data_IF_162427395220
#
_entry.id   IF_162427395220
#
_cell.length_a   1.000
_cell.length_b   1.000
_cell.length_c   1.000
_cell.angle_alpha   90.00
_cell.angle_beta   90.00
_cell.angle_gamma   90.00
#
_symmetry.space_group_name_H-M   'P 1'
#
loop_
_entity.id
_entity.type
_entity.pdbx_description
1 polymer ?
#
# COMPACT_ATOMS: atom_id res chain seq x y z
N UNK A 1 -8.13 3.35 -14.70
CA UNK A 1 -7.93 2.68 -13.90
C UNK A 1 -8.92 1.17 -13.73
N UNK A 2 -8.48 0.45 -13.98
CA UNK A 2 -9.43 -1.25 -13.84
C UNK A 2 -9.34 -2.03 -12.39
N UNK A 3 -10.70 -2.74 -12.41
CA UNK A 3 -10.64 -3.17 -11.12
C UNK A 3 -12.29 -4.06 -11.58
N UNK A 4 -11.64 -5.59 -11.69
CA UNK A 4 -12.68 -6.07 -12.87
C UNK A 4 -12.76 -7.04 -11.54
N UNK A 5 -14.45 -7.36 -11.62
CA UNK A 5 -15.44 -8.37 -11.12
C UNK A 5 -14.83 -9.83 -11.52
N UNK A 6 -14.71 -10.07 -12.64
CA UNK A 6 -14.04 -11.68 -13.12
C UNK A 6 -12.75 -11.62 -13.61
N UNK A 7 -12.52 -13.04 -12.90
CA UNK A 7 -10.66 -13.46 -12.97
C UNK A 7 -10.66 -14.65 -13.56
N UNK A 8 -9.95 -14.89 -14.75
CA UNK A 8 -9.93 -16.33 -14.82
C UNK A 8 -8.30 -16.81 -15.12
N UNK A 9 -7.91 -18.02 -15.43
CA UNK A 9 -6.34 -18.05 -15.83
C UNK A 9 -6.24 -19.60 -16.86
N UNK A 10 -5.33 -18.42 -18.03
CA UNK A 10 -5.18 -19.26 -19.02
C UNK A 10 -4.07 -19.85 -18.88
N UNK A 11 -3.75 -21.50 -19.45
CA UNK A 11 -2.91 -22.15 -19.63
C UNK A 11 -2.79 -22.68 -20.92
N UNK A 12 -1.81 -22.94 -21.43
CA UNK A 12 -1.11 -23.61 -22.64
C UNK A 12 0.28 -24.22 -22.30
N UNK A 13 0.42 -25.71 -23.41
CA UNK A 13 1.31 -26.21 -22.70
C UNK A 13 1.59 -27.21 -24.22
N UNK A 14 2.78 -26.93 -24.47
CA UNK A 14 3.26 -27.28 -26.44
C UNK A 14 4.48 -27.64 -25.80
N UNK A 15 4.86 -28.73 -27.41
CA UNK A 15 6.35 -28.66 -27.18
C UNK A 15 6.85 -27.65 -29.01
N UNK A 16 7.95 -27.49 -28.46
CA UNK A 16 8.58 -26.12 -29.40
C UNK A 16 10.20 -26.27 -29.43
N UNK A 17 10.52 -27.01 -30.48
CA UNK A 17 12.25 -26.89 -30.89
C UNK A 17 12.71 -28.15 -30.10
N UNK A 18 11.76 -29.45 -29.63
CA UNK A 18 12.34 -29.88 -28.24
C UNK A 18 11.98 -29.59 -26.78
N UNK A 19 11.58 -28.51 -27.04
CA UNK A 19 11.55 -28.14 -25.31
C UNK A 19 9.88 -28.26 -25.19
N UNK A 20 9.19 -28.29 -24.01
CA UNK A 20 8.63 -28.41 -23.56
C UNK A 20 8.25 -26.71 -23.07
N UNK A 21 7.30 -25.95 -23.54
CA UNK A 21 6.67 -25.02 -22.75
C UNK A 21 5.57 -24.68 -22.17
N UNK A 22 5.13 -24.18 -21.04
CA UNK A 22 4.15 -24.17 -20.03
C UNK A 22 3.92 -22.20 -20.07
N UNK A 23 2.83 -21.50 -20.73
CA UNK A 23 2.57 -20.77 -20.09
C UNK A 23 1.46 -20.36 -19.59
N UNK A 24 1.08 -19.16 -18.28
CA UNK A 24 0.01 -19.05 -17.91
C UNK A 24 0.16 -17.09 -18.07
N UNK A 25 -1.37 -16.69 -18.40
CA UNK A 25 -1.75 -15.79 -17.85
C UNK A 25 -3.01 -15.42 -17.47
N UNK A 26 -3.10 -14.22 -16.62
CA UNK A 26 -4.37 -14.24 -15.99
C UNK A 26 -5.59 -12.93 -16.94
N UNK A 27 -7.03 -13.23 -16.91
CA UNK A 27 -7.64 -12.42 -17.95
C UNK A 27 -8.58 -12.07 -16.63
N UNK A 28 -9.39 -11.06 -17.43
CA UNK A 28 -10.48 -10.37 -16.52
C UNK A 28 -11.58 -9.93 -17.34
N UNK A 29 -12.73 -9.62 -16.60
CA UNK A 29 -13.53 -9.00 -17.39
C UNK A 29 -14.81 -8.51 -16.27
N UNK A 30 -15.44 -7.57 -16.47
CA UNK A 30 -16.54 -7.00 -15.85
C UNK A 30 -17.92 -7.69 -16.07
N UNK A 31 -17.93 -8.05 -16.90
CA UNK A 31 -19.23 -9.24 -17.77
C UNK A 31 -19.74 -10.07 -17.22
N UNK A 32 -18.81 -11.45 -17.44
CA UNK A 32 -18.74 -12.45 -17.47
C UNK A 32 -17.43 -13.03 -17.01
N UNK A 33 -17.85 -14.39 -15.84
CA UNK A 33 -16.69 -15.41 -16.00
C UNK A 33 -15.88 -16.05 -17.37
N UNK A 34 -16.75 -16.54 -18.34
CA UNK A 34 -16.30 -16.29 -20.02
C UNK A 34 -15.71 -15.54 -20.58
N UNK A 35 -16.55 -14.30 -20.24
CA UNK A 35 -15.55 -13.46 -20.80
C UNK A 35 -13.89 -13.59 -20.36
N UNK A 36 -14.13 -13.04 -19.00
CA UNK A 36 -12.63 -12.87 -18.64
C UNK A 36 -11.80 -14.10 -18.91
N UNK A 37 -12.50 -15.62 -18.80
CA UNK A 37 -11.68 -17.04 -19.52
C UNK A 37 -11.30 -16.87 -21.02
N UNK A 38 -12.14 -16.09 -21.84
CA UNK A 38 -11.78 -15.70 -23.16
C UNK A 38 -10.39 -14.42 -23.34
N UNK A 39 -10.50 -14.08 -22.63
CA UNK A 39 -9.35 -12.79 -22.20
C UNK A 39 -8.07 -13.40 -22.01
N UNK A 40 -8.33 -14.83 -20.84
CA UNK A 40 -7.19 -14.90 -20.32
C UNK A 40 -6.26 -16.11 -21.33
N UNK A 41 -7.45 -16.74 -21.92
CA UNK A 41 -6.76 -17.89 -23.11
C UNK A 41 -6.27 -16.88 -23.97
N UNK A 42 -6.96 -16.06 -24.83
CA UNK A 42 -6.46 -15.29 -25.83
C UNK A 42 -4.52 -14.50 -25.29
N UNK A 43 -4.95 -13.73 -24.07
CA UNK A 43 -3.44 -13.59 -23.36
C UNK A 43 -2.59 -14.63 -23.27
N UNK A 44 -2.79 -15.57 -23.07
CA UNK A 44 -2.11 -16.76 -22.68
C UNK A 44 -1.34 -17.22 -24.66
N UNK A 45 -2.18 -17.37 -25.82
CA UNK A 45 -1.79 -17.79 -26.97
C UNK A 45 -0.76 -16.35 -26.95
N UNK A 46 -1.02 -15.13 -27.21
CA UNK A 46 -0.26 -14.19 -28.05
C UNK A 46 1.30 -14.29 -26.68
N UNK A 47 1.32 -14.30 -25.46
CA UNK A 47 2.28 -14.76 -24.67
C UNK A 47 3.00 -15.71 -25.35
N UNK A 48 2.50 -17.50 -25.31
CA UNK A 48 2.56 -18.30 -26.20
C UNK A 48 3.56 -17.87 -27.63
N UNK A 49 2.96 -17.72 -28.33
CA UNK A 49 3.18 -17.02 -29.72
C UNK A 49 4.67 -16.49 -29.78
N UNK A 50 4.97 -15.62 -28.49
CA UNK A 50 6.10 -14.83 -28.94
C UNK A 50 7.33 -15.64 -27.89
N UNK A 51 6.95 -16.24 -27.07
CA UNK A 51 7.89 -17.04 -26.24
C UNK A 51 8.78 -18.51 -27.62
N UNK A 52 7.51 -18.89 -28.00
CA UNK A 52 7.95 -19.58 -28.86
C UNK A 52 8.89 -19.08 -30.36
N UNK A 53 8.46 -17.63 -30.63
CA UNK A 53 9.38 -16.89 -31.59
C UNK A 53 10.81 -16.57 -30.77
N UNK A 54 10.91 -16.97 -29.85
CA UNK A 54 12.22 -16.69 -29.00
C UNK A 54 12.14 -15.61 -28.07
N UNK A 55 11.61 -14.43 -27.88
CA UNK A 55 11.30 -13.76 -26.88
C UNK A 55 11.18 -13.93 -25.67
N UNK A 56 12.52 -13.40 -24.87
CA UNK A 56 12.67 -13.95 -23.24
C UNK A 56 11.61 -13.06 -22.44
N UNK A 57 9.84 -13.80 -22.27
CA UNK A 57 9.19 -13.52 -21.62
C UNK A 57 8.87 -14.09 -20.12
N UNK A 58 8.41 -13.75 -19.19
CA UNK A 58 7.89 -14.28 -18.64
C UNK A 58 6.63 -15.38 -18.54
N UNK A 59 7.19 -16.64 -18.44
CA UNK A 59 6.28 -18.15 -18.53
C UNK A 59 5.09 -18.21 -17.59
N UNK A 60 4.99 -17.43 -16.27
CA UNK A 60 3.78 -17.36 -15.69
C UNK A 60 3.47 -15.97 -14.80
N UNK A 61 2.17 -15.72 -14.91
CA UNK A 61 2.05 -14.04 -14.48
C UNK A 61 2.02 -14.29 -12.86
N UNK A 62 2.33 -13.71 -11.74
CA UNK A 62 2.00 -14.46 -10.32
C UNK A 62 1.00 -13.59 -9.71
N UNK A 63 0.47 -14.16 -9.06
CA UNK A 63 -0.72 -13.75 -8.15
C UNK A 63 -0.46 -13.07 -7.30
N UNK A 64 0.03 -11.60 -7.49
CA UNK A 64 0.45 -10.78 -6.36
C UNK A 64 -0.78 -9.62 -6.03
N UNK A 65 -0.60 -9.22 -4.69
CA UNK A 65 -2.02 -8.43 -3.92
C UNK A 65 -1.29 -6.91 -4.19
N UNK A 66 0.11 -6.76 -4.02
CA UNK A 66 0.71 -5.56 -3.77
C UNK A 66 1.72 -5.26 -4.48
N UNK A 67 2.13 -4.75 -5.57
CA UNK A 67 3.30 -4.53 -6.62
C UNK A 67 3.19 -5.11 -7.88
N UNK A 68 2.01 -4.32 -9.04
CA UNK A 68 1.77 -4.62 -10.05
C UNK A 68 2.66 -5.54 -11.11
N UNK A 69 1.96 -7.02 -11.04
CA UNK A 69 2.40 -7.56 -12.03
C UNK A 69 2.37 -6.37 -13.14
N UNK A 70 3.25 -5.85 -13.87
CA UNK A 70 3.26 -5.39 -15.09
C UNK A 70 2.35 -6.22 -16.19
N UNK A 71 1.38 -5.11 -16.38
CA UNK A 71 0.44 -5.87 -17.23
C UNK A 71 -1.00 -6.37 -16.56
N UNK A 72 -1.20 -6.34 -15.25
CA UNK A 72 -2.74 -6.56 -14.60
C UNK A 72 -3.09 -6.08 -13.96
N UNK A 73 -4.28 -5.73 -13.87
CA UNK A 73 -5.25 -4.81 -12.84
C UNK A 73 -5.56 -4.53 -11.69
N UNK A 74 -5.90 -4.29 -10.68
CA UNK A 74 -6.18 -4.02 -9.39
C UNK A 74 -7.32 -5.44 -9.17
N UNK A 75 -6.45 -6.50 -8.54
CA UNK A 75 -7.24 -7.75 -8.25
C UNK A 75 -7.89 -7.98 -6.65
N UNK A 76 -8.50 -7.04 -6.23
CA UNK A 76 -8.70 -7.15 -5.09
C UNK A 76 -10.56 -7.13 -5.22
N UNK A 77 -11.30 -7.73 -3.66
CA UNK A 77 -12.48 -7.78 -3.66
C UNK A 77 -12.84 -6.03 -3.86
N UNK A 78 -14.16 -6.36 -4.64
CA UNK A 78 -14.92 -4.82 -4.68
C UNK A 78 -15.59 -4.63 -3.64
N UNK A 79 -15.91 -3.83 -2.58
CA UNK A 79 -16.78 -3.63 -1.57
C UNK A 79 -17.60 -2.41 -2.27
N UNK A 80 -17.39 -1.32 -2.86
CA UNK A 80 -18.63 -0.33 -3.42
C UNK A 80 -18.28 0.43 -4.40
N UNK A 81 -18.94 0.64 -5.25
CA UNK A 81 -18.47 1.63 -6.38
C UNK A 81 -19.72 2.58 -6.54
N UNK A 82 -19.19 3.65 -6.18
CA UNK A 82 -19.52 5.19 -6.58
C UNK A 82 -18.67 6.37 -7.56
N UNK A 83 -19.65 6.30 -9.06
CA UNK A 83 -19.42 6.53 -10.36
C UNK A 83 -17.77 5.88 -10.29
N UNK A 84 -16.81 6.79 -10.75
CA UNK A 84 -15.41 6.24 -10.96
C UNK A 84 -14.23 5.69 -9.55
N UNK A 85 -14.82 6.34 -8.57
CA UNK A 85 -14.60 5.76 -7.34
C UNK A 85 -14.73 3.86 -7.25
N UNK A 86 -13.79 3.47 -6.80
CA UNK A 86 -14.23 2.05 -6.42
C UNK A 86 -13.48 1.96 -5.17
N UNK A 87 -13.89 1.35 -3.61
CA UNK A 87 -14.03 0.68 -2.45
C UNK A 87 -13.21 -1.07 -3.00
N UNK A 88 -12.21 -0.93 -2.45
CA UNK A 88 -11.70 -2.24 -2.33
C UNK A 88 -11.07 -2.81 -1.02
N UNK A 89 -10.80 -4.15 -0.78
CA UNK A 89 -10.28 -5.15 0.30
C UNK A 89 -9.33 -5.59 -0.40
N UNK A 90 -8.09 -4.73 0.51
CA UNK A 90 -6.57 -5.23 0.21
C UNK A 90 -6.22 -6.58 0.56
N UNK A 91 -4.96 -7.37 0.47
CA UNK A 91 -4.55 -8.37 1.46
C UNK A 91 -4.63 -8.17 2.70
N UNK A 92 -4.70 -7.35 2.96
CA UNK A 92 -4.67 -7.18 4.67
C UNK A 92 -6.29 -7.31 5.45
N UNK A 93 -7.27 -6.99 4.22
CA UNK A 93 -8.45 -6.88 5.20
C UNK A 93 -8.86 -5.68 5.16
N UNK A 94 -7.89 -4.87 4.83
CA UNK A 94 -8.35 -3.15 5.01
C UNK A 94 -9.09 -2.44 3.67
N UNK A 95 -10.21 -2.02 3.93
CA UNK A 95 -10.61 -1.12 2.81
C UNK A 95 -10.06 -0.10 1.91
N UNK A 96 -9.47 0.40 0.91
CA UNK A 96 -8.95 0.86 0.13
C UNK A 96 -9.58 1.77 -1.20
N UNK A 97 -10.15 2.78 -0.63
CA UNK A 97 -10.44 4.25 -2.21
C UNK A 97 -9.29 4.05 -3.20
N UNK A 98 -9.73 3.77 -4.36
CA UNK A 98 -9.22 3.92 -5.70
C UNK A 98 -9.81 4.84 -6.40
N UNK A 99 -9.40 5.87 -6.68
CA UNK A 99 -9.73 6.81 -7.73
C UNK A 99 -9.39 6.96 -8.97
N UNK A 100 -9.10 7.27 -10.24
CA UNK A 100 -8.72 7.15 -11.31
C UNK A 100 -8.01 8.51 -11.19
N UNK A 101 -8.69 9.69 -10.33
CA UNK A 101 -7.92 11.15 -10.66
C UNK A 101 -7.96 11.92 -9.83
N UNK A 102 -8.25 12.20 -8.83
CA UNK A 102 -8.23 12.33 -7.56
C UNK A 102 -7.21 12.20 -6.80
N UNK A 103 -5.87 13.20 -6.80
CA UNK A 103 -4.69 12.86 -6.25
C UNK A 103 -4.55 12.69 -5.06
N UNK A 104 -4.57 11.52 -4.31
CA UNK A 104 -3.77 11.30 -3.00
C UNK A 104 -2.39 11.35 -2.38
N UNK A 105 -1.64 11.81 -1.79
CA UNK A 105 -0.69 11.79 -1.58
C UNK A 105 0.10 10.82 -0.31
N UNK A 106 0.05 9.51 0.55
CA UNK A 106 0.72 9.51 1.23
C UNK A 106 2.24 9.38 1.42
N UNK A 107 2.13 10.35 2.56
CA UNK A 107 3.82 10.64 3.09
C UNK A 107 3.66 10.16 4.83
N UNK A 108 4.84 8.94 4.37
CA UNK A 108 5.51 8.44 5.64
C UNK A 108 6.90 8.81 6.38
N UNK A 109 6.45 9.05 7.81
CA UNK A 109 7.35 10.07 8.79
C UNK A 109 9.03 9.12 8.39
N UNK A 110 8.70 7.26 8.48
CA UNK A 110 9.82 6.84 9.03
C UNK A 110 10.05 5.63 8.05
N UNK A 111 11.15 5.54 6.75
CA UNK A 111 11.08 4.54 5.98
C UNK A 111 11.20 3.30 7.03
N UNK A 112 10.34 2.24 6.88
CA UNK A 112 10.13 0.89 7.65
C UNK A 112 12.00 0.37 7.28
N UNK A 113 12.22 -0.35 8.38
CA UNK A 113 13.57 -1.38 8.41
C UNK A 113 13.38 -1.75 7.09
N UNK A 114 14.19 -1.44 5.99
CA UNK A 114 14.22 -3.09 5.35
C UNK A 114 15.31 -3.68 5.28
N UNK A 115 15.76 -4.28 6.22
CA UNK A 115 16.71 -4.93 6.61
C UNK A 115 16.40 -5.83 8.12
N UNK A 116 16.86 -7.08 7.72
CA UNK A 116 17.10 -7.84 9.09
C UNK A 116 16.93 -7.01 10.39
N UNK A 117 15.86 -6.96 11.49
CA UNK A 117 15.61 -6.67 12.38
C UNK A 117 16.93 -6.90 13.73
N UNK A 118 17.53 -8.07 13.74
CA UNK A 118 18.64 -8.63 14.04
C UNK A 118 19.58 -7.84 13.69
N UNK A 119 19.84 -7.60 12.09
CA UNK A 119 21.22 -6.74 11.98
C UNK A 119 20.84 -5.39 12.93
N UNK A 120 20.24 -5.03 12.37
CA UNK A 120 19.86 -3.53 13.30
C UNK A 120 20.53 -3.36 14.57
N UNK A 121 19.57 -4.41 15.11
CA UNK A 121 20.30 -4.79 16.74
C UNK A 121 21.80 -4.67 16.86
N UNK A 122 22.71 -5.70 16.19
CA UNK A 122 24.01 -5.67 16.55
C UNK A 122 24.74 -5.32 16.04
N UNK A 123 24.79 -4.40 14.96
CA UNK A 123 25.57 -3.32 14.83
C UNK A 123 26.00 -1.95 16.30
N UNK A 124 25.11 -1.38 16.95
CA UNK A 124 25.31 -0.86 17.84
C UNK A 124 25.73 -1.85 19.12
N UNK A 125 25.25 -3.03 19.44
CA UNK A 125 25.08 -3.68 20.53
C UNK A 125 26.72 -3.96 20.60
N UNK A 126 27.71 -4.37 19.02
CA UNK A 126 29.12 -4.28 19.02
C UNK A 126 29.58 -3.29 19.40
N UNK A 127 29.10 -2.39 18.83
CA UNK A 127 30.05 -0.84 19.53
C UNK A 127 29.74 -0.93 21.07
N UNK A 128 28.40 -0.39 21.83
CA UNK A 128 28.18 -0.75 23.11
C UNK A 128 29.47 -1.68 23.95
N UNK A 129 29.49 -2.90 23.59
CA UNK A 129 30.30 -4.30 24.37
C UNK A 129 31.44 -3.89 23.98
N UNK A 130 32.41 -3.12 22.64
CA UNK A 130 33.47 -2.73 23.21
C UNK A 130 33.76 -1.23 24.04
N UNK A 131 32.99 -0.66 23.66
CA UNK A 131 33.03 0.67 24.85
C UNK A 131 33.07 0.21 25.96
N UNK A 132 31.57 -0.89 26.53
CA UNK A 132 31.72 -1.34 27.55
C UNK A 132 32.74 -1.97 28.29
N UNK A 133 33.10 -2.78 27.70
CA UNK A 133 34.51 -3.60 28.18
C UNK A 133 35.69 -2.92 28.48
N UNK A 134 35.85 -1.84 27.60
CA UNK A 134 36.80 -0.82 27.73
C UNK A 134 36.72 0.21 29.01
N UNK A 135 35.80 0.78 29.34
CA UNK A 135 35.18 1.68 29.86
C UNK A 135 35.24 0.61 31.68
N UNK A 136 34.38 -0.56 31.41
CA UNK A 136 34.53 -1.28 32.84
C UNK A 136 35.65 -2.15 33.14
N UNK A 137 37.06 -1.66 31.99
CA UNK A 137 38.24 -2.89 32.13
C UNK A 137 37.89 -4.36 32.15
N UNK A 138 37.14 -4.76 32.03
CA UNK A 138 36.23 -6.21 32.13
C UNK A 138 35.47 -6.23 30.76
N UNK A 139 35.80 -7.97 30.42
CA UNK A 139 34.90 -8.73 29.00
C UNK A 139 33.92 -8.57 30.00
N UNK A 140 32.81 -8.71 30.98
CA UNK A 140 31.36 -8.98 31.55
C UNK A 140 30.81 -8.01 31.61
N UNK A 141 31.60 -5.94 31.39
CA UNK A 141 31.40 -4.71 31.09
C UNK A 141 30.85 -4.84 29.72
N UNK A 142 31.85 -5.17 29.27
CA UNK A 142 31.61 -5.36 27.39
C UNK A 142 30.04 -6.51 27.26
N UNK A 143 30.01 -7.74 27.83
CA UNK A 143 28.81 -8.36 27.15
C UNK A 143 27.90 -8.01 27.92
N UNK A 144 27.45 -7.23 29.38
CA UNK A 144 26.20 -6.62 29.72
C UNK A 144 25.98 -5.71 28.83
N UNK A 145 26.90 -4.86 28.28
CA UNK A 145 26.48 -3.57 27.34
C UNK A 145 26.13 -3.91 26.58
N UNK A 146 26.75 -4.89 25.40
CA UNK A 146 26.15 -5.49 24.26
C UNK A 146 24.83 -5.87 24.45
N UNK A 147 24.48 -6.85 25.55
CA UNK A 147 22.95 -7.44 25.81
C UNK A 147 22.02 -6.13 25.90
N UNK A 148 22.51 -5.20 26.55
CA UNK A 148 21.24 -4.54 26.87
C UNK A 148 20.81 -3.77 25.56
N UNK A 149 21.75 -2.94 24.91
CA UNK A 149 21.98 -2.29 23.74
C UNK A 149 21.18 -3.16 22.82
N UNK A 150 21.50 -4.48 22.42
CA UNK A 150 20.73 -5.77 22.04
C UNK A 150 19.72 -5.71 21.91
N UNK A 151 19.16 -5.99 23.13
CA UNK A 151 17.06 -6.04 23.50
C UNK A 151 16.30 -4.91 23.33
N UNK A 152 17.13 -3.94 23.24
CA UNK A 152 16.46 -2.43 23.14
C UNK A 152 16.58 -1.89 21.41
N UNK A 153 17.62 -2.37 20.59
CA UNK A 153 18.01 -2.12 19.33
C UNK A 153 16.63 -3.04 18.88
N UNK A 154 16.78 -4.40 19.29
CA UNK A 154 15.96 -5.00 18.90
C UNK A 154 14.24 -5.05 18.93
N UNK A 155 13.82 -4.47 20.01
CA UNK A 155 12.34 -3.82 20.34
C UNK A 155 11.91 -3.15 19.52
N UNK A 156 13.06 -1.63 19.38
CA UNK A 156 12.62 -0.74 18.63
C UNK A 156 12.91 -0.97 17.19
N UNK A 157 14.30 -1.78 16.51
CA UNK A 157 13.78 -2.71 15.06
C UNK A 157 12.41 -3.22 14.86
N UNK A 158 11.84 -4.32 16.17
CA UNK A 158 10.49 -4.76 15.76
C UNK A 158 9.11 -3.26 15.72
N UNK A 159 9.23 -2.71 16.45
CA UNK A 159 8.60 -1.58 16.54
C UNK A 159 8.34 -0.89 14.98
N UNK A 160 9.68 -0.74 14.63
CA UNK A 160 10.27 0.04 13.08
C UNK A 160 9.50 -0.28 12.32
N UNK A 161 9.97 -1.65 12.06
CA UNK A 161 9.39 -3.06 11.18
C UNK A 161 7.72 -3.08 11.63
N UNK A 162 7.13 -3.01 12.61
CA UNK A 162 5.42 -2.86 12.72
C UNK A 162 4.98 -1.68 11.92
N UNK A 163 5.61 -0.89 11.62
CA UNK A 163 5.21 1.25 11.30
C UNK A 163 4.67 1.32 12.53
N UNK A 164 5.16 1.53 13.56
CA UNK A 164 4.42 1.76 14.55
C UNK A 164 5.43 3.62 14.86
N UNK A 165 4.69 5.09 15.31
CA UNK A 165 5.24 5.65 15.57
C UNK A 165 6.45 5.77 15.89
N UNK A 166 7.36 6.37 15.76
CA UNK A 166 8.45 6.76 16.53
C UNK A 166 8.45 7.92 17.44
N UNK A 167 8.21 7.95 18.87
CA UNK A 167 8.59 9.16 19.92
C UNK A 167 9.29 10.41 19.34
N UNK A 168 9.82 10.33 18.30
CA UNK A 168 10.81 11.47 17.93
C UNK A 168 10.08 12.56 17.25
N UNK A 169 10.09 13.64 17.37
CA UNK A 169 8.72 14.96 16.26
C UNK A 169 9.94 14.84 15.22
N UNK A 170 10.96 14.63 15.15
CA UNK A 170 12.28 15.31 14.01
C UNK A 170 12.00 14.84 12.39
N UNK A 171 11.55 13.54 12.62
CA UNK A 171 10.28 13.00 11.25
C UNK A 171 9.36 14.00 10.74
N UNK A 172 8.50 13.94 11.99
CA UNK A 172 7.26 14.61 11.12
C UNK A 172 7.51 16.42 10.91
N UNK A 173 8.03 16.65 12.27
CA UNK A 173 8.53 18.24 11.60
C UNK A 173 8.81 18.61 10.04
N UNK A 174 10.02 17.72 9.63
CA UNK A 174 10.56 17.57 8.50
C UNK A 174 9.30 17.26 7.38
N UNK A 175 8.47 16.47 7.39
CA UNK A 175 7.28 16.06 6.32
C UNK A 175 6.42 17.42 6.16
N UNK A 176 6.18 18.04 7.46
CA UNK A 176 5.72 19.18 7.51
C UNK A 176 6.37 20.46 6.61
N UNK A 177 7.48 20.21 6.88
CA UNK A 177 8.43 21.73 6.51
C UNK A 177 8.34 21.25 4.93
N UNK A 178 8.18 20.19 4.29
CA UNK A 178 8.50 19.56 2.98
C UNK A 178 7.02 20.22 2.53
N UNK A 179 5.52 19.91 3.18
CA UNK A 179 4.07 20.07 2.86
C UNK A 179 4.49 22.06 2.99
N UNK A 180 4.88 22.40 3.77
CA UNK A 180 4.76 24.18 3.99
C UNK A 180 5.63 24.65 3.20
N UNK A 181 6.77 23.97 2.57
CA UNK A 181 7.50 24.92 1.51
C UNK A 181 7.01 24.33 -0.04
N UNK A 182 6.39 23.01 -0.33
CA UNK A 182 5.83 22.80 -1.48
C UNK A 182 3.98 23.77 -1.59
N UNK A 183 3.24 23.86 -0.58
CA UNK A 183 2.05 24.71 -0.80
C UNK A 183 2.47 26.58 -0.64
N UNK A 184 3.61 26.49 -0.38
CA UNK A 184 4.49 27.77 -0.81
C UNK A 184 4.88 28.17 -2.41
N UNK A 185 5.56 27.36 -2.84
CA UNK A 185 5.70 27.48 -4.17
C UNK A 185 4.71 27.39 -4.94
N UNK A 186 3.76 26.83 -4.64
CA UNK A 186 2.22 26.73 -5.48
C UNK A 186 1.05 27.11 -4.81
N UNK A 187 0.76 28.03 -4.45
CA UNK A 187 -0.62 28.98 -3.58
C UNK A 187 -1.68 28.87 -4.68
N UNK A 188 -1.53 28.44 -5.93
CA UNK A 188 -2.91 28.38 -6.34
C UNK A 188 -3.10 26.77 -6.19
N UNK A 189 -2.60 26.15 -5.59
CA UNK A 189 -2.68 24.71 -5.10
C UNK A 189 -3.87 24.58 -3.85
N UNK A 190 -4.97 23.97 -3.63
CA UNK A 190 -6.05 23.44 -2.71
C UNK A 190 -5.58 22.17 -2.14
N UNK A 191 -4.94 22.40 -0.85
CA UNK A 191 -4.74 20.65 0.01
C UNK A 191 -5.13 20.33 0.92
N UNK A 192 -5.69 19.34 1.32
CA UNK A 192 -6.07 18.82 2.51
C UNK A 192 -5.44 18.38 3.18
N UNK A 193 -5.03 18.23 4.80
CA UNK A 193 -4.41 17.84 5.22
C UNK A 193 -4.38 16.53 6.46
N UNK A 194 -4.20 15.54 6.51
CA UNK A 194 -5.11 14.30 7.33
C UNK A 194 -3.21 13.50 8.11
N UNK A 195 -3.84 13.90 10.06
CA UNK A 195 -2.72 12.98 10.10
C UNK A 195 -3.12 11.37 9.91
N UNK A 196 -2.07 10.59 9.55
CA UNK A 196 -2.12 8.87 9.63
C UNK A 196 -1.72 8.34 10.93
N UNK A 197 -1.55 6.78 11.05
CA UNK A 197 -1.19 6.56 12.27
C UNK A 197 0.60 6.52 12.05
N UNK A 198 0.99 6.64 10.89
CA UNK A 198 2.34 6.80 10.10
C UNK A 198 2.97 7.43 9.47
N UNK A 199 2.47 8.58 9.03
CA UNK A 199 2.40 9.46 8.31
C UNK A 199 1.73 10.75 8.30
N UNK A 200 1.60 11.31 6.93
CA UNK A 200 0.54 12.28 6.64
C UNK A 200 0.09 11.90 5.37
N UNK A 201 -1.20 12.00 5.31
CA UNK A 201 -1.93 12.16 3.74
C UNK A 201 -2.24 13.32 3.44
N UNK A 202 -2.27 13.58 2.14
CA UNK A 202 -2.57 14.98 1.35
C UNK A 202 -3.35 14.87 0.34
N UNK A 203 -4.42 14.92 0.45
CA UNK A 203 -5.49 15.42 -0.74
C UNK A 203 -5.41 16.80 -1.84
N UNK A 204 -5.70 16.58 -2.96
CA UNK A 204 -5.42 17.85 -3.66
C UNK A 204 -7.36 18.06 -4.11
N UNK A 205 -7.43 19.34 -3.94
CA UNK A 205 -8.68 19.68 -3.98
C UNK A 205 -8.83 20.34 -4.95
N UNK A 206 -8.50 21.20 -5.64
CA UNK A 206 -8.62 22.20 -6.74
C UNK A 206 -8.68 21.60 -8.12
N UNK A 207 -7.88 20.22 -8.81
CA UNK A 207 -8.04 19.82 -9.52
C UNK A 207 -8.23 18.71 -9.86
N UNK A 208 -7.92 17.90 -10.95
CA UNK A 208 -7.90 16.50 -11.26
C UNK A 208 -6.64 16.00 -11.84
N UNK A 209 -6.18 14.82 -12.07
CA UNK A 209 -4.62 14.64 -12.36
C UNK A 209 -4.51 13.03 -12.70
N UNK A 210 -3.48 13.18 -13.71
CA UNK A 210 -4.07 11.21 -14.14
C UNK A 210 -2.61 11.33 -13.42
N UNK A 211 -2.27 9.98 -12.73
CA UNK A 211 -1.00 9.44 -12.45
C UNK A 211 0.09 9.08 -13.31
N UNK A 212 -0.09 9.32 -14.60
CA UNK A 212 1.09 9.44 -15.60
C UNK A 212 1.29 10.91 -15.60
N UNK A 213 0.82 11.89 -14.94
CA UNK A 213 0.96 13.28 -15.00
C UNK A 213 2.49 13.80 -14.62
N UNK A 214 3.29 14.76 -15.36
CA UNK A 214 4.36 15.01 -14.72
C UNK A 214 4.37 15.88 -13.39
N UNK A 215 3.32 16.42 -13.58
CA UNK A 215 2.75 17.54 -11.94
C UNK A 215 2.91 15.94 -11.16
N UNK A 216 1.79 15.23 -11.17
CA UNK A 216 1.93 14.32 -10.14
C UNK A 216 3.18 14.00 -9.78
N UNK A 217 4.37 13.99 -10.92
CA UNK A 217 5.66 13.03 -10.28
C UNK A 217 6.44 14.09 -9.38
N UNK A 218 6.51 15.35 -9.82
CA UNK A 218 7.14 16.74 -9.41
C UNK A 218 6.22 17.04 -7.87
N UNK A 219 5.21 16.56 -8.09
CA UNK A 219 4.24 16.82 -6.55
C UNK A 219 4.75 15.64 -5.27
N UNK A 220 4.74 13.96 -5.98
CA UNK A 220 5.75 13.48 -5.29
C UNK A 220 6.89 13.27 -4.93
N UNK A 221 7.88 14.07 -5.99
CA UNK A 221 8.91 14.46 -5.51
C UNK A 221 9.41 15.21 -4.38
N UNK A 222 9.04 16.37 -4.69
CA UNK A 222 8.62 17.60 -3.68
C UNK A 222 8.29 17.14 -2.31
N UNK A 223 7.26 16.47 -2.02
CA UNK A 223 7.18 15.67 -0.77
C UNK A 223 7.17 14.80 -0.23
N UNK A 224 8.06 13.60 -0.85
CA UNK A 224 8.89 12.84 -0.20
C UNK A 224 8.25 11.60 -0.56
N UNK A 225 7.04 11.08 -1.19
CA UNK A 225 5.71 10.28 -1.32
C UNK A 225 7.09 8.74 -1.47
N UNK A 226 6.68 7.72 -0.84
CA UNK A 226 7.24 6.41 -1.22
C UNK A 226 6.99 5.78 -2.19
N UNK A 227 8.07 5.94 -2.97
CA UNK A 227 8.75 4.85 -4.53
C UNK A 227 7.75 3.69 -4.89
N UNK A 228 7.05 2.62 -3.70
CA UNK A 228 6.47 1.88 -4.19
C UNK A 228 4.69 1.94 -4.47
N UNK A 229 4.57 3.40 -3.58
CA UNK A 229 3.35 3.85 -3.94
C UNK A 229 3.08 4.70 -5.20
N UNK A 230 4.25 5.57 -5.32
CA UNK A 230 4.00 6.27 -6.92
C UNK A 230 3.72 5.31 -8.04
N UNK A 231 4.74 4.25 -8.04
CA UNK A 231 4.96 3.32 -9.32
C UNK A 231 3.88 2.59 -9.27
N UNK A 232 2.88 1.77 -8.22
CA UNK A 232 1.54 1.45 -8.33
C UNK A 232 0.55 2.27 -8.47
N UNK A 233 0.85 3.24 -7.99
CA UNK A 233 -0.24 4.78 -8.88
C UNK A 233 -0.29 4.70 -9.90
N UNK A 234 1.15 4.70 -10.98
CA UNK A 234 1.58 4.90 -12.23
C UNK A 234 0.99 3.37 -13.02
N UNK A 235 0.86 2.41 -12.73
CA UNK A 235 0.74 0.89 -13.58
C UNK A 235 -0.78 0.67 -12.86
N UNK A 236 -1.13 1.28 -12.00
CA UNK A 236 -2.79 0.83 -11.89
C UNK A 236 -3.44 1.50 -12.38
N UNK A 237 -3.04 2.77 -12.48
CA UNK A 237 -3.74 3.97 -13.00
C UNK A 237 -4.76 4.38 -12.16
N UNK A 238 -4.42 4.78 -11.05
CA UNK A 238 -5.06 5.30 -10.16
C UNK A 238 -4.41 5.81 -8.99
N UNK A 239 -4.74 6.99 -8.00
CA UNK A 239 -4.77 7.14 -6.81
C UNK A 239 -5.63 6.13 -5.65
N UNK A 240 -4.88 6.01 -4.74
CA UNK A 240 -5.00 4.96 -3.56
C UNK A 240 -4.97 5.73 -1.86
N UNK A 241 -5.88 5.69 -1.35
CA UNK A 241 -6.24 5.97 0.03
C UNK A 241 -6.85 4.94 0.91
N UNK A 242 -6.09 4.63 2.03
CA UNK A 242 -6.63 3.28 3.37
C UNK A 242 -8.07 4.19 3.44
N UNK A 243 -9.23 3.33 3.85
CA UNK A 243 -10.37 3.92 4.99
C UNK A 243 -10.25 3.41 6.04
N UNK A 244 -9.67 2.30 6.42
CA UNK A 244 -10.07 1.37 7.05
C UNK A 244 -8.67 1.20 8.09
N UNK A 245 -8.42 0.63 9.70
CA UNK A 245 -7.42 0.64 9.89
C UNK A 245 -7.00 -0.39 9.79
N UNK A 246 -5.40 -0.48 10.06
CA UNK A 246 -4.71 -1.72 9.70
C UNK A 246 -5.11 -2.70 10.73
N UNK A 247 -4.99 -3.66 10.32
CA UNK A 247 -5.67 -5.27 11.09
C UNK A 247 -4.77 -5.46 12.30
N UNK A 248 -3.89 -5.10 12.05
CA UNK A 248 -2.69 -5.42 13.73
C UNK A 248 -2.59 -4.46 14.17
N UNK A 249 -3.05 -3.12 13.78
CA UNK A 249 -3.28 -1.87 14.85
C UNK A 249 -4.10 -2.03 15.79
N UNK A 250 -5.30 -2.64 15.32
CA UNK A 250 -6.25 -3.43 15.76
C UNK A 250 -6.56 -4.45 16.83
N UNK A 251 -5.71 -4.89 17.21
CA UNK A 251 -5.33 -6.41 17.89
C UNK A 251 -5.62 -7.36 16.92
N UNK A 252 -5.36 -7.33 15.44
CA UNK A 252 -5.98 -8.58 14.73
C UNK A 252 -4.15 -8.99 14.21
N UNK A 253 -3.56 -9.77 15.00
CA UNK A 253 -2.34 -10.23 14.22
C UNK A 253 -2.44 -11.22 13.30
N UNK A 254 -3.78 -12.06 12.86
CA UNK A 254 -3.39 -12.78 11.68
C UNK A 254 -4.04 -12.42 10.71
N UNK A 255 -3.17 -12.59 9.44
CA UNK A 255 -3.01 -12.32 8.17
C UNK A 255 -4.79 -12.92 7.82
N UNK A 256 -5.07 -12.01 6.81
CA UNK A 256 -7.06 -12.86 5.79
C UNK A 256 -6.72 -14.16 5.75
N UNK A 257 -7.86 -14.38 5.97
CA UNK A 257 -8.16 -16.32 5.55
C UNK A 257 -9.33 -16.09 4.00
N UNK A 258 -9.05 -16.88 3.51
CA UNK A 258 -8.23 -18.35 3.05
C UNK A 258 -6.80 -17.64 3.04
N UNK A 259 -5.55 -18.76 3.10
CA UNK A 259 -4.19 -18.14 2.19
C UNK A 259 -4.22 -19.39 1.44
N UNK A 260 -3.09 -18.39 0.61
CA UNK A 260 -2.86 -17.08 0.22
C UNK A 260 -4.51 -16.64 0.13
N UNK A 261 -4.37 -15.10 0.49
CA UNK A 261 -6.00 -14.50 0.68
C UNK A 261 -5.87 -13.60 -0.94
N UNK A 262 -5.54 -14.31 -2.26
CA UNK A 262 -5.72 -13.65 -3.04
C UNK A 262 -6.85 -13.66 -4.03
N UNK A 263 -7.77 -12.34 -4.37
CA UNK A 263 -9.14 -12.24 -5.13
C UNK A 263 -8.91 -13.27 -6.50
N UNK A 264 -10.33 -13.59 -7.03
CA UNK A 264 -11.49 -13.85 -6.19
C UNK A 264 -10.58 -15.54 -5.20
N UNK A 265 -11.45 -15.60 -4.16
CA UNK A 265 -11.91 -16.70 -3.29
C UNK A 265 -12.84 -18.20 -3.92
N UNK A 266 -12.38 -19.26 -4.12
CA UNK A 266 -13.29 -20.34 -4.18
C UNK A 266 -14.27 -20.24 -3.47
N UNK A 267 -15.43 -20.48 -3.76
CA UNK A 267 -16.64 -20.61 -3.07
C UNK A 267 -16.83 -21.40 -1.67
N UNK A 268 -16.27 -22.51 -1.69
CA UNK A 268 -16.14 -23.49 -1.06
C UNK A 268 -15.01 -22.64 0.47
N UNK A 269 -14.34 -21.69 0.38
CA UNK A 269 -13.60 -20.94 1.31
C UNK A 269 -14.23 -19.73 1.55
N UNK A 270 -15.24 -19.28 0.77
CA UNK A 270 -15.21 -17.80 0.92
C UNK A 270 -16.78 -17.89 2.45
N UNK A 271 -16.83 -18.47 3.21
CA UNK A 271 -17.35 -18.44 4.35
C UNK A 271 -16.24 -18.66 5.34
N UNK A 272 -15.00 -19.00 5.53
CA UNK A 272 -13.92 -18.31 6.48
C UNK A 272 -13.18 -16.81 6.14
N UNK A 273 -13.44 -16.67 4.72
CA UNK A 273 -13.04 -15.10 4.83
C UNK A 273 -13.78 -14.54 5.47
N UNK A 274 -15.16 -14.77 5.16
CA UNK A 274 -16.49 -13.77 5.41
C UNK A 274 -16.39 -13.61 7.02
N UNK A 275 -16.17 -14.75 7.48
CA UNK A 275 -16.47 -14.59 9.09
C UNK A 275 -15.26 -13.83 9.38
N UNK A 276 -13.84 -14.05 8.88
CA UNK A 276 -12.34 -12.77 9.21
C UNK A 276 -13.08 -11.59 8.96
N UNK A 277 -13.31 -11.43 7.84
CA UNK A 277 -13.71 -10.07 7.75
C UNK A 277 -15.01 -9.13 8.38
N UNK A 278 -15.88 -10.07 8.76
CA UNK A 278 -17.18 -9.67 9.87
C UNK A 278 -15.96 -9.38 10.93
N UNK A 279 -15.29 -10.22 11.47
CA UNK A 279 -14.43 -9.74 12.86
C UNK A 279 -13.66 -8.63 12.74
N UNK A 280 -12.96 -8.57 11.45
CA UNK A 280 -12.10 -7.12 11.38
C UNK A 280 -12.83 -6.19 11.09
N UNK A 281 -13.89 -6.02 10.46
CA UNK A 281 -14.83 -4.55 10.41
C UNK A 281 -15.57 -4.12 11.97
N UNK A 282 -15.50 -5.36 12.53
CA UNK A 282 -16.22 -5.07 13.93
C UNK A 282 -15.31 -3.99 14.95
N UNK A 283 -14.03 -5.04 14.68
CA UNK A 283 -12.59 -4.34 15.45
C UNK A 283 -12.64 -2.52 15.03
N UNK A 284 -12.74 -2.61 13.53
CA UNK A 284 -12.58 -1.61 13.11
C UNK A 284 -12.74 -0.22 13.31
N UNK A 285 -14.25 -0.51 13.87
CA UNK A 285 -15.92 0.65 14.26
C UNK A 285 -15.05 1.03 15.74
N UNK A 286 -14.18 1.19 16.07
CA UNK A 286 -13.73 1.24 17.35
C UNK A 286 -12.43 2.64 16.93
N UNK A 287 -12.43 3.02 15.71
CA UNK A 287 -10.96 3.54 14.77
C UNK A 287 -11.31 4.61 13.94
N UNK A 288 -10.36 5.44 13.83
CA UNK A 288 -10.28 6.18 12.67
C UNK A 288 -8.93 5.76 11.85
N UNK A 289 -9.11 5.94 10.62
CA UNK A 289 -7.59 5.44 9.27
C UNK A 289 -7.12 6.78 9.52
N UNK A 290 -7.62 7.69 9.20
CA UNK A 290 -6.67 9.56 9.62
C UNK A 290 -7.60 10.33 10.47
N UNK A 291 -6.98 11.54 10.56
CA UNK A 291 -7.88 12.51 11.31
C UNK A 291 -7.58 13.77 10.46
N UNK A 292 -8.34 14.59 9.91
CA UNK A 292 -7.81 15.78 9.37
C UNK A 292 -7.77 16.42 9.98
N UNK A 293 -6.33 17.63 9.39
CA UNK A 293 -5.43 18.37 10.34
C UNK A 293 -6.23 20.09 9.91
N UNK A 294 -5.86 20.26 8.61
CA UNK A 294 -6.31 21.49 8.50
C UNK A 294 -6.13 21.40 6.68
N UNK A 295 -6.50 23.15 5.86
CA UNK A 295 -6.77 22.80 4.67
C UNK A 295 -5.87 24.01 4.18
N UNK A 296 -4.59 24.10 3.07
CA UNK A 296 -3.70 24.59 2.60
C UNK A 296 -4.01 25.09 1.44
N UNK A 297 -3.47 26.61 1.18
CA UNK A 297 -3.11 27.00 -0.36
C UNK A 297 -4.53 27.50 -0.51
N UNK A 298 -5.08 27.31 -1.63
CA UNK A 298 -5.99 28.65 -1.94
C UNK A 298 -7.50 27.79 -1.96
N UNK A 299 -7.97 27.87 -0.67
CA UNK A 299 -9.08 27.26 -0.61
C UNK A 299 -10.63 27.56 -1.16
N UNK A 300 -10.47 28.43 -2.22
CA UNK A 300 -11.64 29.30 -2.49
C UNK A 300 -11.88 27.79 -3.83
N UNK A 301 -10.83 27.41 -4.31
CA UNK A 301 -10.51 26.62 -5.89
C UNK A 301 -10.93 25.21 -5.07
N UNK A 302 -11.89 24.64 -6.04
CA UNK A 302 -12.57 23.01 -5.23
C UNK A 302 -13.30 22.46 -6.73
N UNK A 303 -12.55 21.15 -6.91
CA UNK A 303 -12.90 20.51 -7.85
C UNK A 303 -14.52 19.57 -7.94
N UNK A 304 -15.24 19.72 -8.55
CA UNK A 304 -16.24 18.44 -8.07
C UNK A 304 -15.73 17.37 -7.70
N UNK A 305 -15.38 16.74 -8.84
CA UNK A 305 -14.57 15.27 -8.28
C UNK A 305 -14.13 15.13 -7.25
N UNK A 306 -13.38 15.67 -6.84
CA UNK A 306 -12.35 16.40 -5.83
C UNK A 306 -13.14 16.35 -4.41
N UNK A 307 -14.07 17.10 -4.08
CA UNK A 307 -15.21 17.50 -3.61
C UNK A 307 -15.87 15.41 -2.95
N UNK A 308 -16.45 15.52 -3.82
CA UNK A 308 -17.19 14.04 -4.01
C UNK A 308 -16.53 12.71 -3.34
N UNK A 309 -15.06 12.26 -4.17
CA UNK A 309 -13.90 12.23 -2.88
C UNK A 309 -13.79 12.10 -1.98
N UNK A 310 -13.66 13.94 -1.48
CA UNK A 310 -13.15 14.18 -0.36
C UNK A 310 -13.83 13.66 1.16
N UNK A 311 -15.46 13.84 0.25
CA UNK A 311 -16.30 13.76 1.05
C UNK A 311 -16.63 11.96 1.37
N UNK A 312 -16.31 11.46 0.16
CA UNK A 312 -16.49 9.97 0.75
C UNK A 312 -15.58 9.39 1.24
N UNK A 313 -14.51 9.95 1.05
CA UNK A 313 -12.75 9.52 2.19
C UNK A 313 -13.14 9.95 3.29
N UNK A 314 -13.67 11.52 4.05
CA UNK A 314 -13.79 11.95 5.40
C UNK A 314 -14.86 11.11 6.08
N UNK A 315 -15.46 10.63 5.68
CA UNK A 315 -17.20 9.65 6.01
C UNK A 315 -16.48 8.37 6.56
N UNK A 316 -15.73 7.33 5.36
CA UNK A 316 -15.22 6.08 5.38
C UNK A 316 -14.09 6.14 6.51
N UNK A 317 -13.34 7.12 5.95
CA UNK A 317 -12.10 6.94 7.64
C UNK A 317 -12.29 7.85 8.82
N UNK A 318 -13.70 7.98 8.62
CA UNK A 318 -14.26 8.73 10.19
C UNK A 318 -13.16 9.76 10.36
N UNK A 319 -12.54 10.81 9.47
CA UNK A 319 -11.67 11.92 9.38
C UNK A 319 -11.66 12.94 10.58
N UNK A 320 -12.99 12.98 10.79
CA UNK A 320 -13.79 13.99 12.02
C UNK A 320 -14.00 13.26 13.17
N UNK A 321 -13.85 12.14 13.47
CA UNK A 321 -14.51 11.62 15.03
C UNK A 321 -14.18 11.70 15.99
N UNK A 322 -13.05 12.02 16.04
CA UNK A 322 -12.07 11.77 16.83
C UNK A 322 -11.93 11.05 17.73
N UNK A 323 -12.24 9.67 17.37
CA UNK A 323 -11.62 8.55 17.66
C UNK A 323 -10.18 7.74 17.43
N UNK A 324 -9.77 7.22 18.20
CA UNK A 324 -8.29 6.64 18.19
C UNK A 324 -7.50 6.15 16.15
N UNK A 325 -6.34 6.57 15.90
CA UNK A 325 -6.37 6.17 15.24
C UNK A 325 -5.42 4.95 14.70
N UNK A 326 -5.69 4.33 13.76
CA UNK A 326 -4.90 2.77 13.41
C UNK A 326 -5.01 2.49 12.01
#
# INVERSE_FOLDING_TARGET
MIVPRFWAEGRMQEHVAGKQITVRRYGWSDESPIAAQAHADQRTQEAFERIAAGEALNRRERKLAYNGAEGVPIREEIVERQGDTVITRNSYGARCLNTPDVLFVDIDFDEPLRGSVFGFALAPALIAGIVGGWTAKTWLGGLIAAMVVFAVAYRIGLARKRGEASGNPAPEKRAAERIGRFVHQHPDWHLRLYRTPAGFRVLAMHDVFSPADMAVADCFHALGVDKVYARMCRNQNCFRARLSAKPWRIGIGEHLRPRPGVWPVSPEKLPLRDAWVARYEKAAEGHAACQYLESAGNSARVHPNALAVQQLHDERTRAHSGLPMA
#
